data_IF_789832254148
#
_entry.id   IF_789832254148
#
_cell.length_a   1.000
_cell.length_b   1.000
_cell.length_c   1.000
_cell.angle_alpha   90.00
_cell.angle_beta   90.00
_cell.angle_gamma   90.00
#
_symmetry.space_group_name_H-M   'P 1'
#
loop_
_entity.id
_entity.type
_entity.pdbx_description
1 polymer ?
#
# COMPACT_ATOMS: atom_id res chain seq x y z
N UNK A 1 -5.25 20.58 -38.83
CA UNK A 1 -6.38 20.24 -37.89
C UNK A 1 -6.05 22.08 -37.00
N UNK A 2 -6.88 22.39 -36.50
CA UNK A 2 -7.30 23.24 -35.52
C UNK A 2 -6.89 23.13 -34.26
N UNK A 3 -5.83 22.92 -33.26
CA UNK A 3 -5.40 22.87 -32.15
C UNK A 3 -6.66 23.55 -31.59
N UNK A 4 -7.60 23.06 -31.30
CA UNK A 4 -8.91 23.49 -29.73
C UNK A 4 -7.85 23.79 -28.85
N UNK A 5 -8.12 25.11 -28.38
CA UNK A 5 -6.92 25.86 -27.18
C UNK A 5 -7.87 25.19 -25.88
N UNK A 6 -7.07 24.27 -25.31
CA UNK A 6 -7.51 23.47 -24.01
C UNK A 6 -7.00 24.49 -22.83
N UNK A 7 -8.77 24.73 -22.27
CA UNK A 7 -8.69 26.12 -20.80
C UNK A 7 -8.05 25.10 -19.92
N UNK A 8 -7.37 25.65 -18.93
CA UNK A 8 -6.16 25.55 -18.08
C UNK A 8 -6.84 26.25 -16.73
N UNK A 9 -6.91 25.38 -15.58
CA UNK A 9 -7.48 25.07 -14.20
C UNK A 9 -5.96 25.24 -13.12
N UNK A 10 -5.85 26.09 -12.23
CA UNK A 10 -4.93 25.81 -10.89
C UNK A 10 -6.16 25.04 -9.66
N UNK A 11 -5.32 24.18 -9.44
CA UNK A 11 -6.32 23.47 -8.56
C UNK A 11 -5.14 23.29 -6.95
N UNK A 12 -5.79 23.53 -5.94
CA UNK A 12 -5.04 23.40 -5.13
C UNK A 12 -5.73 21.69 -4.49
N UNK A 13 -4.52 21.32 -3.47
CA UNK A 13 -4.70 19.67 -3.33
C UNK A 13 -3.90 19.94 -2.08
N UNK A 14 -4.38 18.72 -0.60
CA UNK A 14 -3.19 18.77 0.43
C UNK A 14 -2.77 17.31 0.12
N UNK A 15 -1.22 17.10 -0.04
CA UNK A 15 -0.66 15.67 -0.24
C UNK A 15 0.07 16.01 0.72
N UNK A 16 0.34 14.22 0.83
CA UNK A 16 1.61 13.68 1.88
C UNK A 16 2.73 14.38 1.59
N UNK A 17 3.66 14.99 2.23
CA UNK A 17 4.84 15.79 1.63
C UNK A 17 5.91 14.72 1.33
N UNK A 18 6.37 13.82 1.63
CA UNK A 18 7.15 12.89 1.05
C UNK A 18 6.81 12.44 -0.64
N UNK A 19 5.27 12.27 -0.76
CA UNK A 19 4.84 11.76 -2.20
C UNK A 19 5.06 13.21 -2.98
N UNK A 20 5.59 14.36 -2.26
CA UNK A 20 5.59 15.30 -3.12
C UNK A 20 7.19 15.30 -3.92
N UNK A 21 7.94 15.40 -2.59
CA UNK A 21 9.20 15.37 -3.15
C UNK A 21 9.89 14.13 -4.19
N UNK A 22 9.38 13.12 -3.99
CA UNK A 22 9.26 12.02 -4.69
C UNK A 22 9.01 12.02 -6.00
N UNK A 23 7.76 11.88 -6.18
CA UNK A 23 7.05 12.33 -7.27
C UNK A 23 7.66 13.46 -8.42
N UNK A 24 8.26 14.88 -7.58
CA UNK A 24 8.83 15.49 -8.47
C UNK A 24 10.47 15.15 -9.05
N UNK A 25 11.12 14.46 -7.86
CA UNK A 25 12.16 13.46 -8.76
C UNK A 25 11.45 12.98 -9.48
N UNK A 26 11.17 11.53 -9.38
CA UNK A 26 10.82 11.05 -10.62
C UNK A 26 10.32 11.43 -11.95
N UNK A 27 9.31 12.43 -12.11
CA UNK A 27 9.03 12.77 -12.58
C UNK A 27 10.28 13.91 -13.75
N UNK A 28 11.25 14.31 -13.14
CA UNK A 28 12.25 15.11 -13.36
C UNK A 28 13.17 14.31 -14.03
N UNK A 29 13.66 12.83 -13.66
CA UNK A 29 14.32 12.04 -13.64
C UNK A 29 13.83 11.24 -15.22
N UNK A 30 12.06 11.00 -15.56
CA UNK A 30 11.73 10.48 -16.61
C UNK A 30 11.92 11.69 -17.92
N UNK A 31 12.37 13.09 -17.67
CA UNK A 31 12.01 14.45 -18.32
C UNK A 31 10.92 14.97 -18.68
N UNK A 32 9.83 14.41 -18.18
CA UNK A 32 8.30 15.00 -17.99
C UNK A 32 7.88 16.24 -17.79
N UNK A 33 7.00 16.76 -18.32
CA UNK A 33 6.55 18.02 -17.87
C UNK A 33 5.25 17.41 -16.60
N UNK A 34 5.60 17.72 -15.60
CA UNK A 34 5.11 17.83 -14.60
C UNK A 34 3.50 17.73 -14.77
N UNK A 35 2.60 18.83 -15.09
CA UNK A 35 1.17 18.68 -15.14
C UNK A 35 0.93 18.53 -15.77
N UNK A 36 1.70 18.37 -17.02
CA UNK A 36 0.91 17.94 -18.56
C UNK A 36 0.81 16.30 -18.31
N UNK A 37 1.61 15.71 -18.08
CA UNK A 37 1.44 14.48 -17.39
C UNK A 37 0.37 14.01 -16.68
N UNK A 38 0.28 15.09 -15.34
CA UNK A 38 -0.38 14.51 -13.98
C UNK A 38 -2.12 14.99 -14.86
N UNK A 39 -2.23 15.88 -15.38
CA UNK A 39 -3.40 16.02 -16.37
C UNK A 39 -3.57 14.91 -16.88
N UNK A 40 -2.81 14.26 -17.81
CA UNK A 40 -3.47 13.16 -18.89
C UNK A 40 -3.51 11.78 -17.98
N UNK A 41 -2.71 11.83 -16.91
CA UNK A 41 -2.94 10.24 -16.38
C UNK A 41 -3.93 10.25 -15.37
N UNK A 42 -4.05 11.80 -14.51
CA UNK A 42 -5.48 11.94 -13.74
C UNK A 42 -6.86 11.85 -14.40
N UNK A 43 -6.96 12.14 -15.60
CA UNK A 43 -8.30 12.04 -16.25
C UNK A 43 -8.57 10.79 -16.25
N UNK A 44 -7.80 9.70 -16.61
CA UNK A 44 -7.95 8.69 -16.67
C UNK A 44 -8.04 7.68 -15.34
N UNK A 45 -7.05 7.94 -14.73
CA UNK A 45 -7.42 7.59 -13.34
C UNK A 45 -9.14 8.20 -12.69
N UNK A 46 -9.60 8.82 -12.51
CA UNK A 46 -10.65 9.15 -12.46
C UNK A 46 -11.82 8.88 -13.14
N UNK A 47 -11.57 7.94 -14.22
CA UNK A 47 -12.62 7.38 -15.13
C UNK A 47 -12.40 6.06 -14.41
N UNK A 48 -11.38 5.62 -14.17
CA UNK A 48 -11.06 4.22 -13.27
C UNK A 48 -11.94 4.24 -12.17
N UNK A 49 -11.50 5.32 -10.93
CA UNK A 49 -12.35 5.53 -10.05
C UNK A 49 -14.03 5.19 -9.90
N UNK A 50 -14.45 6.00 -10.71
CA UNK A 50 -15.62 6.13 -11.14
C UNK A 50 -16.71 4.59 -11.69
N UNK A 51 -15.63 4.01 -12.29
CA UNK A 51 -15.90 2.41 -12.87
C UNK A 51 -15.79 1.37 -11.79
N UNK A 52 -14.75 1.56 -10.97
CA UNK A 52 -14.47 0.65 -10.01
C UNK A 52 -14.68 0.25 -8.78
N UNK A 53 -15.19 1.62 -8.05
CA UNK A 53 -16.40 1.96 -6.93
C UNK A 53 -17.66 2.02 -7.14
N UNK A 54 -18.56 0.82 -7.56
CA UNK A 54 -19.34 0.64 -7.92
C UNK A 54 -20.52 1.00 -5.97
N UNK A 55 -20.20 1.13 -5.15
CA UNK A 55 -20.74 1.90 -4.19
C UNK A 55 -19.96 2.90 -3.37
N UNK A 56 -20.89 4.55 -3.87
CA UNK A 56 -19.98 5.29 -3.00
C UNK A 56 -20.09 5.49 -1.40
N UNK A 57 -19.06 5.66 -0.83
CA UNK A 57 -18.91 6.34 0.38
C UNK A 57 -19.81 6.54 1.38
N UNK A 58 -20.32 5.61 2.29
CA UNK A 58 -21.05 6.53 3.29
C UNK A 58 -20.62 7.93 3.53
N UNK A 59 -21.10 8.90 4.58
CA UNK A 59 -20.56 10.31 5.39
C UNK A 59 -20.04 9.51 6.07
N UNK A 60 -20.23 8.42 7.00
CA UNK A 60 -19.30 7.86 7.73
C UNK A 60 -17.54 7.87 7.63
N UNK A 61 -17.81 6.95 6.65
CA UNK A 61 -16.73 6.69 5.64
C UNK A 61 -16.00 7.78 5.57
N UNK A 62 -16.65 8.83 4.50
CA UNK A 62 -15.63 9.80 3.68
C UNK A 62 -14.95 10.85 5.00
N UNK A 63 -15.50 11.01 6.40
CA UNK A 63 -15.46 11.83 7.55
C UNK A 63 -14.10 11.07 8.05
N UNK A 64 -14.66 9.64 8.13
CA UNK A 64 -13.25 8.92 8.95
C UNK A 64 -11.80 9.10 7.62
N UNK A 65 -12.31 8.42 6.15
CA UNK A 65 -10.72 8.92 5.67
C UNK A 65 -10.49 10.11 5.76
N UNK A 66 -11.20 11.73 5.97
CA UNK A 66 -10.83 12.64 6.07
C UNK A 66 -9.80 12.65 7.46
N UNK A 67 -10.63 12.09 8.32
CA UNK A 67 -9.71 12.30 9.98
C UNK A 67 -8.12 11.70 9.74
N UNK A 68 -8.70 10.46 9.10
CA UNK A 68 -7.19 9.34 8.87
C UNK A 68 -5.89 10.16 7.88
N UNK A 69 -6.54 10.96 7.03
CA UNK A 69 -5.54 11.57 6.43
C UNK A 69 -5.02 13.11 6.53
N UNK A 70 -5.54 13.46 8.06
CA UNK A 70 -5.44 14.82 8.31
C UNK A 70 -4.16 14.02 9.83
N UNK A 71 -3.77 13.13 9.79
CA UNK A 71 -2.53 12.48 11.06
C UNK A 71 -1.78 12.60 10.04
N UNK A 72 -1.81 12.39 8.39
CA UNK A 72 -0.28 12.87 7.71
C UNK A 72 0.23 14.21 8.16
N UNK A 73 1.17 14.10 7.62
CA UNK A 73 2.46 15.35 7.36
C UNK A 73 1.75 15.99 5.91
N UNK A 74 0.89 16.92 5.88
CA UNK A 74 0.16 17.05 4.68
C UNK A 74 0.97 18.62 4.61
N UNK A 75 0.99 18.88 2.82
CA UNK A 75 1.37 20.21 2.51
C UNK A 75 1.00 20.57 1.74
N UNK A 76 0.31 21.50 0.76
CA UNK A 76 -0.66 22.11 -0.34
C UNK A 76 0.33 22.03 -1.85
N UNK A 77 -0.24 21.44 -2.76
CA UNK A 77 0.42 21.30 -3.90
C UNK A 77 -0.68 21.64 -4.82
N UNK A 78 0.08 22.87 -5.52
CA UNK A 78 -1.28 23.41 -6.92
C UNK A 78 -0.69 22.42 -7.96
N UNK A 79 -1.60 22.35 -8.89
CA UNK A 79 -1.63 21.63 -9.93
C UNK A 79 -1.99 22.45 -10.90
N UNK A 80 -1.58 22.96 -12.64
CA UNK A 80 -2.22 23.48 -13.66
C UNK A 80 -2.68 22.40 -14.30
N UNK A 81 -3.87 21.57 -14.10
CA UNK A 81 -4.50 20.77 -15.26
C UNK A 81 -5.22 21.31 -16.19
N UNK A 82 -6.32 20.49 -16.96
CA UNK A 82 -6.72 20.96 -18.06
C UNK A 82 -8.42 21.54 -17.08
N UNK A 83 -9.32 22.65 -17.23
CA UNK A 83 -10.56 22.46 -16.62
C UNK A 83 -11.62 20.95 -16.61
N UNK A 84 -11.21 20.39 -17.89
CA UNK A 84 -12.06 19.14 -18.42
C UNK A 84 -11.43 18.19 -17.11
N UNK A 85 -10.57 17.70 -17.06
CA UNK A 85 -9.66 17.17 -15.99
C UNK A 85 -10.15 17.19 -14.62
N UNK A 86 -9.58 18.59 -13.96
CA UNK A 86 -10.29 19.00 -13.16
C UNK A 86 -11.87 19.18 -12.80
N UNK A 87 -13.33 18.81 -13.68
CA UNK A 87 -14.67 19.18 -13.23
C UNK A 87 -14.96 17.66 -13.44
N UNK A 88 -13.81 16.57 -14.19
CA UNK A 88 -14.16 15.20 -13.97
C UNK A 88 -13.80 14.74 -12.71
N UNK A 89 -12.95 15.15 -11.94
CA UNK A 89 -12.19 14.59 -10.77
C UNK A 89 -13.13 14.91 -9.54
N UNK A 90 -13.48 16.04 -9.48
CA UNK A 90 -14.58 16.48 -8.90
C UNK A 90 -16.09 16.00 -8.58
N UNK A 91 -16.58 16.11 -9.97
CA UNK A 91 -17.58 15.18 -10.17
C UNK A 91 -17.81 13.62 -9.96
N UNK A 92 -16.01 12.89 -9.99
CA UNK A 92 -16.28 11.11 -9.85
C UNK A 92 -15.94 11.49 -8.39
N UNK A 93 -15.52 12.32 -7.66
CA UNK A 93 -15.14 12.25 -5.98
C UNK A 93 -16.25 12.84 -5.51
N UNK A 94 -17.06 13.49 -5.83
CA UNK A 94 -18.48 13.92 -5.31
C UNK A 94 -19.44 12.52 -5.57
N UNK A 95 -19.58 12.23 -6.63
CA UNK A 95 -20.28 11.10 -7.24
C UNK A 95 -19.92 9.86 -6.07
N UNK A 96 -19.08 9.72 -5.87
CA UNK A 96 -18.18 8.30 -5.09
C UNK A 96 -17.88 8.66 -3.49
N UNK A 97 -18.40 9.94 -3.36
CA UNK A 97 -18.00 10.44 -1.58
C UNK A 97 -16.76 10.25 -1.05
N UNK A 98 -16.07 10.53 -2.16
CA UNK A 98 -14.64 10.13 -1.47
C UNK A 98 -13.71 11.67 -1.30
N UNK A 99 -13.20 12.14 -0.33
CA UNK A 99 -12.46 12.54 -0.30
C UNK A 99 -11.58 13.56 -1.41
N UNK A 100 -11.73 14.59 -2.01
CA UNK A 100 -10.33 14.70 -3.22
C UNK A 100 -9.52 14.63 -2.93
N UNK A 101 -9.09 15.25 -1.85
CA UNK A 101 -7.54 14.98 -1.51
C UNK A 101 -6.72 13.13 -0.63
N UNK A 102 -7.93 12.49 -0.81
CA UNK A 102 -7.69 11.49 -0.54
C UNK A 102 -7.20 9.93 -1.98
N UNK A 103 -7.89 10.81 -3.16
CA UNK A 103 -7.73 10.38 -3.62
C UNK A 103 -6.61 10.52 -4.70
N UNK A 104 -6.63 11.68 -4.63
CA UNK A 104 -5.13 12.45 -4.84
C UNK A 104 -3.49 12.03 -3.97
N UNK A 105 -3.96 11.86 -3.01
CA UNK A 105 -2.45 10.95 -2.28
C UNK A 105 -2.72 9.95 -2.83
N UNK A 106 -3.80 9.14 -2.57
CA UNK A 106 -3.51 7.66 -3.20
C UNK A 106 -3.17 7.58 -4.88
N UNK A 107 -3.55 8.22 -5.64
CA UNK A 107 -2.71 8.42 -6.85
C UNK A 107 -1.39 8.19 -7.05
N UNK A 108 -0.89 9.79 -6.35
CA UNK A 108 0.17 9.64 -5.70
C UNK A 108 1.08 8.73 -5.41
N UNK A 109 0.95 7.96 -4.19
CA UNK A 109 1.39 7.31 -3.80
C UNK A 109 1.55 5.84 -5.02
N UNK A 110 0.54 5.54 -5.50
CA UNK A 110 0.80 4.15 -6.36
C UNK A 110 1.82 4.51 -7.26
N UNK A 111 2.02 6.27 -7.87
CA UNK A 111 2.52 6.77 -8.98
C UNK A 111 3.61 6.69 -8.66
N UNK A 112 4.71 6.29 -7.52
CA UNK A 112 5.91 6.26 -7.28
C UNK A 112 6.06 5.25 -6.30
N UNK A 113 4.81 4.38 -6.21
CA UNK A 113 5.39 3.11 -5.77
C UNK A 113 5.95 1.84 -6.35
N UNK A 114 7.06 1.86 -5.84
CA UNK A 114 7.91 0.28 -6.08
C UNK A 114 7.31 -1.06 -5.96
N UNK A 115 8.17 -2.44 -5.95
CA UNK A 115 7.93 -3.12 -5.99
C UNK A 115 7.77 -3.82 -4.38
N UNK A 116 8.59 -3.29 -3.22
CA UNK A 116 8.47 -3.39 -2.34
C UNK A 116 7.62 -2.48 -1.37
N UNK A 117 6.98 -1.24 -1.89
CA UNK A 117 5.80 -0.25 -1.41
C UNK A 117 4.16 -0.57 -2.17
N UNK A 118 4.11 -1.55 -3.53
CA UNK A 118 3.23 -2.58 -3.80
C UNK A 118 2.99 -3.67 -3.27
N UNK A 119 3.83 -4.17 -2.74
CA UNK A 119 3.69 -5.53 -1.52
C UNK A 119 3.52 -5.42 -0.85
N UNK A 120 3.72 -4.49 -0.05
CA UNK A 120 3.17 -3.93 1.29
C UNK A 120 2.01 -3.62 1.09
N UNK A 121 1.70 -2.85 0.27
CA UNK A 121 0.14 -1.98 0.27
C UNK A 121 -1.16 -3.56 -0.10
N UNK A 122 -0.34 -4.19 -0.94
CA UNK A 122 -1.04 -5.16 -1.23
C UNK A 122 -1.53 -6.84 -0.33
N UNK A 123 -0.44 -6.59 0.22
CA UNK A 123 -0.34 -7.80 1.52
C UNK A 123 -1.05 -8.99 1.42
N UNK A 124 -2.43 -8.13 2.15
CA UNK A 124 -3.88 -9.37 2.37
C UNK A 124 -3.92 -10.13 1.22
N UNK A 125 -4.37 -9.32 0.15
CA UNK A 125 -4.46 -9.60 -1.20
C UNK A 125 -3.47 -10.82 -1.77
N UNK A 126 -2.22 -10.58 -1.55
CA UNK A 126 -1.11 -11.26 -2.22
C UNK A 126 -0.94 -12.72 -0.91
N UNK A 127 -1.46 -12.47 -0.10
CA UNK A 127 -1.06 -13.67 0.88
C UNK A 127 -2.74 -15.24 1.08
N UNK A 128 -3.60 -14.34 0.55
CA UNK A 128 -4.77 -15.17 0.04
C UNK A 128 -4.58 -16.19 -1.23
N UNK A 129 -3.79 -15.08 -2.29
CA UNK A 129 -3.06 -16.21 -3.39
C UNK A 129 -2.04 -17.19 -2.65
N UNK A 130 -1.01 -17.00 -2.14
CA UNK A 130 0.07 -17.60 -1.66
C UNK A 130 -0.68 -18.92 -0.62
N UNK A 131 -1.41 -18.49 0.11
CA UNK A 131 -2.28 -20.11 0.08
C UNK A 131 -2.81 -20.88 -0.49
N UNK A 132 -3.75 -20.09 -1.62
CA UNK A 132 -4.37 -20.91 -2.79
C UNK A 132 -2.70 -21.72 -3.23
N UNK A 133 -2.00 -21.24 -3.78
CA UNK A 133 -0.89 -21.89 -3.74
C UNK A 133 -0.19 -23.14 -3.56
N UNK A 134 -0.44 -23.09 -1.75
CA UNK A 134 0.43 -23.91 -1.24
C UNK A 134 -0.70 -25.17 -0.63
N UNK A 135 -1.94 -24.79 -1.24
CA UNK A 135 -3.13 -26.27 -0.84
C UNK A 135 -2.66 -27.67 -1.70
N UNK A 136 -1.85 -27.13 -2.63
CA UNK A 136 -2.10 -28.35 -3.88
C UNK A 136 -0.23 -28.50 -4.42
N UNK A 137 0.50 -27.91 -4.34
CA UNK A 137 1.99 -28.17 -4.86
C UNK A 137 2.86 -29.15 -3.40
N UNK A 138 2.03 -28.94 -1.68
CA UNK A 138 2.62 -30.33 -1.02
C UNK A 138 2.82 -31.29 -1.52
N UNK A 139 1.70 -32.16 -2.04
CA UNK A 139 1.92 -33.48 -1.91
C UNK A 139 2.20 -34.38 -3.19
N UNK A 140 3.25 -34.71 -4.01
CA UNK A 140 3.51 -35.71 -4.69
C UNK A 140 3.58 -35.76 -6.39
N UNK A 141 4.75 -35.89 -6.65
CA UNK A 141 4.76 -36.19 -8.56
C UNK A 141 4.79 -34.71 -9.46
N UNK A 142 4.70 -33.62 -8.96
CA UNK A 142 5.08 -32.64 -10.48
C UNK A 142 6.14 -32.22 -10.60
N UNK A 143 7.27 -32.65 -9.73
CA UNK A 143 8.78 -32.10 -10.06
C UNK A 143 9.91 -32.34 -10.74
N UNK A 144 10.02 -34.27 -10.54
CA UNK A 144 10.80 -34.72 -11.44
C UNK A 144 10.83 -34.73 -12.87
N UNK A 145 9.84 -34.08 -13.48
CA UNK A 145 9.34 -33.80 -14.89
C UNK A 145 9.80 -32.64 -15.46
N UNK A 146 10.20 -31.48 -14.87
CA UNK A 146 10.09 -30.30 -15.41
C UNK A 146 11.66 -30.01 -15.34
N UNK A 147 12.60 -30.75 -14.60
CA UNK A 147 14.37 -30.57 -14.39
C UNK A 147 14.59 -31.35 -15.48
N UNK A 148 14.16 -32.42 -16.28
CA UNK A 148 14.32 -32.89 -17.75
C UNK A 148 14.19 -32.42 -18.95
N UNK A 149 13.79 -31.49 -18.53
CA UNK A 149 13.02 -31.01 -20.06
C UNK A 149 13.79 -28.93 -20.20
N UNK A 150 14.58 -29.12 -19.14
CA UNK A 150 15.64 -27.45 -19.11
C UNK A 150 14.76 -26.87 -19.15
N UNK A 151 13.86 -26.76 -18.58
CA UNK A 151 12.89 -25.69 -18.46
C UNK A 151 12.58 -24.98 -17.13
N UNK A 152 13.83 -24.13 -16.64
CA UNK A 152 13.83 -23.30 -15.29
C UNK A 152 13.31 -22.89 -15.46
N UNK A 153 12.83 -23.26 -13.85
CA UNK A 153 10.91 -22.38 -12.95
C UNK A 153 10.73 -21.61 -13.15
N UNK A 154 9.07 -21.50 -12.85
CA UNK A 154 8.33 -20.27 -12.78
C UNK A 154 8.42 -19.89 -11.23
N UNK A 155 9.77 -19.07 -10.86
CA UNK A 155 9.67 -19.34 -9.20
C UNK A 155 9.99 -17.40 -9.65
N UNK A 156 9.38 -17.11 -8.74
CA UNK A 156 9.11 -15.39 -8.54
C UNK A 156 9.15 -14.67 -9.71
N UNK A 157 9.51 -15.03 -11.01
CA UNK A 157 9.67 -14.93 -12.34
C UNK A 157 8.00 -14.36 -13.45
N UNK A 158 6.64 -15.07 -12.77
CA UNK A 158 5.86 -13.85 -13.50
C UNK A 158 5.42 -13.08 -12.76
N UNK A 159 5.42 -12.93 -11.32
CA UNK A 159 5.35 -11.62 -10.57
C UNK A 159 6.20 -10.54 -10.76
N UNK A 160 7.45 -10.99 -10.82
CA UNK A 160 8.97 -10.36 -10.83
C UNK A 160 8.54 -9.91 -12.62
N UNK A 161 8.45 -10.36 -13.32
CA UNK A 161 8.28 -10.10 -14.87
C UNK A 161 7.01 -8.92 -14.64
N UNK A 162 5.64 -9.17 -14.13
CA UNK A 162 4.94 -8.32 -14.16
C UNK A 162 5.03 -6.84 -13.03
N UNK A 163 5.83 -7.22 -12.08
CA UNK A 163 6.45 -6.15 -11.36
C UNK A 163 7.93 -5.17 -11.73
N UNK A 164 8.72 -5.94 -13.13
CA UNK A 164 9.73 -5.39 -13.57
C UNK A 164 9.04 -4.46 -14.34
N UNK A 165 7.69 -4.27 -15.20
CA UNK A 165 7.28 -3.21 -15.80
C UNK A 165 7.56 -2.23 -14.34
N UNK A 166 8.86 -1.22 -14.83
CA UNK A 166 9.27 -0.70 -13.68
C UNK A 166 8.07 0.28 -13.06
N UNK A 167 8.26 1.19 -11.78
CA UNK A 167 7.22 2.05 -11.34
C UNK A 167 6.68 2.73 -12.61
N UNK A 168 5.51 3.24 -12.75
CA UNK A 168 4.61 4.06 -13.83
C UNK A 168 5.92 5.45 -14.51
N UNK A 169 6.54 5.43 -13.84
CA UNK A 169 7.19 7.04 -14.14
C UNK A 169 8.77 6.47 -15.10
N UNK A 170 9.13 5.11 -14.93
CA UNK A 170 10.02 4.73 -15.56
C UNK A 170 9.96 3.82 -16.84
N UNK A 171 9.21 4.16 -17.31
CA UNK A 171 8.23 2.91 -18.32
C UNK A 171 8.21 4.29 -19.25
N UNK A 172 9.02 4.49 -20.28
CA UNK A 172 8.69 5.27 -21.28
C UNK A 172 7.64 4.98 -22.58
N UNK A 173 7.63 3.76 -22.17
CA UNK A 173 6.56 3.43 -23.48
C UNK A 173 5.47 3.51 -22.31
N UNK A 174 5.19 3.45 -21.63
CA UNK A 174 3.32 3.65 -20.74
C UNK A 174 3.10 5.15 -21.08
N UNK A 175 4.36 6.11 -21.51
CA UNK A 175 3.82 7.63 -21.04
C UNK A 175 3.76 8.28 -22.61
N UNK A 176 3.82 7.68 -23.73
CA UNK A 176 3.40 7.91 -25.30
C UNK A 176 1.55 6.89 -25.00
N UNK A 177 1.32 6.03 -24.10
CA UNK A 177 0.14 5.41 -24.77
C UNK A 177 -1.38 6.06 -24.35
N UNK A 178 -2.20 6.10 -24.44
CA UNK A 178 -3.36 6.76 -23.95
C UNK A 178 -3.85 5.99 -22.69
N UNK A 179 -2.98 5.08 -22.09
CA UNK A 179 -3.26 4.08 -20.95
C UNK A 179 -3.17 4.43 -19.42
N UNK A 180 -3.74 3.93 -18.58
CA UNK A 180 -3.67 4.33 -17.11
C UNK A 180 -2.68 3.87 -16.61
N UNK A 181 -1.93 4.94 -15.70
CA UNK A 181 -1.06 4.65 -14.84
C UNK A 181 -0.43 3.23 -14.46
N UNK A 182 -1.50 2.95 -13.92
CA UNK A 182 -1.78 1.66 -13.04
C UNK A 182 -2.17 -0.07 -13.89
N UNK A 183 -2.15 0.33 -15.07
CA UNK A 183 -2.29 -0.83 -15.87
C UNK A 183 -2.07 -1.80 -15.33
N UNK A 184 -1.05 -1.99 -14.97
CA UNK A 184 -0.47 -3.30 -14.38
C UNK A 184 -0.30 -3.71 -13.75
N UNK A 185 -0.51 -2.74 -12.34
CA UNK A 185 -1.29 -3.10 -11.19
C UNK A 185 -2.51 -3.91 -11.70
N UNK A 186 -3.54 -3.29 -12.24
CA UNK A 186 -4.84 -3.82 -12.31
C UNK A 186 -4.62 -5.28 -13.25
N UNK A 187 -3.69 -5.45 -14.30
CA UNK A 187 -4.07 -6.63 -14.77
C UNK A 187 -3.25 -7.63 -13.69
N UNK A 188 -2.33 -7.18 -13.07
CA UNK A 188 -2.13 -8.12 -12.16
C UNK A 188 -3.05 -8.51 -10.80
N UNK A 189 -3.66 -7.87 -10.87
CA UNK A 189 -5.34 -7.81 -10.09
C UNK A 189 -6.00 -8.77 -10.81
N UNK A 190 -6.52 -8.29 -11.42
CA UNK A 190 -7.14 -8.95 -12.87
C UNK A 190 -6.99 -10.51 -12.85
N UNK A 191 -5.59 -10.61 -12.66
CA UNK A 191 -4.64 -12.39 -13.59
C UNK A 191 -5.20 -13.15 -11.93
N UNK A 192 -4.67 -12.47 -10.88
CA UNK A 192 -4.99 -13.11 -9.29
C UNK A 192 -6.25 -13.89 -9.22
N UNK A 193 -7.76 -12.67 -9.19
CA UNK A 193 -8.68 -12.38 -9.72
C UNK A 193 -9.14 -13.98 -10.57
N UNK A 194 -8.95 -14.35 -12.04
CA UNK A 194 -9.16 -14.79 -13.06
C UNK A 194 -8.56 -16.06 -12.33
N UNK A 195 -7.41 -15.96 -12.22
CA UNK A 195 -6.65 -17.98 -11.42
C UNK A 195 -6.88 -18.47 -10.18
N UNK A 196 -7.68 -17.52 -9.33
CA UNK A 196 -7.81 -18.07 -8.18
C UNK A 196 -8.78 -17.53 -7.68
N UNK A 197 -9.92 -16.80 -8.25
CA UNK A 197 -11.41 -16.39 -7.77
C UNK A 197 -12.09 -17.19 -8.21
N UNK A 198 -12.32 -18.15 -9.25
CA UNK A 198 -12.78 -18.68 -10.01
C UNK A 198 -12.84 -20.46 -9.08
N UNK A 199 -11.47 -20.93 -9.32
CA UNK A 199 -10.81 -22.39 -8.83
C UNK A 199 -11.30 -22.34 -7.27
N UNK A 200 -11.21 -21.48 -6.13
CA UNK A 200 -10.84 -21.71 -5.06
C UNK A 200 -12.37 -20.97 -4.55
N UNK A 201 -13.21 -20.51 -5.19
CA UNK A 201 -14.62 -19.69 -5.11
C UNK A 201 -14.69 -18.61 -4.21
N UNK A 202 -13.35 -18.45 -3.70
CA UNK A 202 -13.33 -17.70 -2.51
C UNK A 202 -14.05 -15.96 -3.34
N UNK A 203 -15.52 -15.66 -2.62
CA UNK A 203 -16.00 -14.43 -2.69
C UNK A 203 -15.68 -13.59 -2.43
N UNK A 204 -14.34 -13.56 -1.44
CA UNK A 204 -13.91 -12.30 -0.91
C UNK A 204 -12.61 -11.95 -2.80
N UNK A 205 -12.04 -12.91 -2.87
CA UNK A 205 -11.43 -12.80 -3.93
C UNK A 205 -12.22 -11.79 -5.18
N UNK A 206 -13.43 -12.49 -5.32
CA UNK A 206 -13.91 -12.06 -6.25
C UNK A 206 -14.94 -10.81 -5.96
N UNK A 207 -14.90 -10.28 -5.01
CA UNK A 207 -15.77 -9.23 -4.75
C UNK A 207 -14.27 -7.98 -4.79
N UNK A 208 -13.20 -7.94 -5.33
CA UNK A 208 -11.91 -7.28 -6.05
C UNK A 208 -12.10 -7.27 -7.36
N UNK A 209 -12.96 -7.91 -8.07
CA UNK A 209 -12.84 -7.83 -9.46
C UNK A 209 -13.20 -5.90 -10.09
N UNK A 210 -11.79 -5.76 -10.80
CA UNK A 210 -12.29 -4.46 -10.69
C UNK A 210 -12.12 -3.35 -9.68
N UNK A 211 -11.17 -3.63 -8.45
CA UNK A 211 -11.73 -2.80 -7.70
C UNK A 211 -10.34 -2.33 -6.80
N UNK A 212 -9.41 -1.71 -7.56
CA UNK A 212 -8.32 -1.32 -6.75
C UNK A 212 -8.69 0.29 -6.42
N UNK A 213 -9.32 1.02 -6.58
CA UNK A 213 -10.04 2.20 -6.14
C UNK A 213 -10.76 1.52 -4.44
N UNK A 214 -11.37 0.66 -4.87
CA UNK A 214 -12.24 0.09 -3.70
C UNK A 214 -11.53 -0.78 -2.38
N UNK A 215 -10.38 -1.37 -3.14
CA UNK A 215 -9.22 -1.84 -2.39
C UNK A 215 -9.11 -1.02 -1.50
N UNK A 216 -9.39 -1.09 0.41
CA UNK A 216 -8.42 -0.54 1.37
C UNK A 216 -7.10 -0.83 1.62
N UNK A 217 -6.43 -0.48 1.88
CA UNK A 217 -5.01 -0.66 2.33
C UNK A 217 -5.10 -0.83 4.19
N UNK A 218 -4.28 -2.07 4.76
CA UNK A 218 -4.62 -2.16 6.06
C UNK A 218 -3.72 -0.89 6.62
N UNK A 219 -3.81 -1.31 7.97
CA UNK A 219 -3.49 0.72 8.69
C UNK A 219 -2.18 0.11 8.94
N UNK A 220 -1.57 -0.86 9.16
CA UNK A 220 0.21 -1.25 9.37
C UNK A 220 0.39 -1.54 8.14
N UNK A 221 -0.26 -1.21 6.82
CA UNK A 221 0.70 -1.90 5.29
C UNK A 221 1.88 -1.09 5.06
N UNK A 222 2.06 0.31 5.71
CA UNK A 222 3.36 0.79 5.11
C UNK A 222 4.49 1.02 6.40
N UNK A 223 4.34 0.58 7.84
CA UNK A 223 4.70 0.33 8.72
C UNK A 223 6.01 -0.55 8.90
N UNK A 224 5.83 -1.72 8.12
CA UNK A 224 6.96 -2.68 7.59
C UNK A 224 7.60 -2.54 6.36
N UNK A 225 7.56 -0.99 5.61
CA UNK A 225 8.30 -1.01 4.86
C UNK A 225 9.86 -1.19 5.39
N UNK A 226 10.97 -1.56 4.49
CA UNK A 226 12.56 -1.76 5.00
C UNK A 226 12.66 0.00 5.34
N UNK A 227 14.14 -0.17 6.05
CA UNK A 227 14.76 1.07 6.17
C UNK A 227 14.69 2.22 5.67
N UNK A 228 14.90 2.23 3.90
CA UNK A 228 15.29 2.60 3.03
C UNK A 228 14.19 3.39 2.40
N UNK A 229 13.16 3.01 2.71
CA UNK A 229 11.93 3.64 2.92
C UNK A 229 11.20 4.71 3.76
N UNK A 230 12.00 4.45 5.30
CA UNK A 230 11.97 5.39 6.35
C UNK A 230 10.63 6.89 5.88
N UNK A 231 10.94 7.20 5.47
CA UNK A 231 10.47 8.37 4.60
C UNK A 231 8.53 8.10 4.31
N UNK A 232 8.42 7.16 4.02
CA UNK A 232 6.80 6.77 3.70
C UNK A 232 6.12 5.36 4.82
N UNK A 233 7.53 5.52 5.88
CA UNK A 233 6.87 4.60 7.35
C UNK A 233 5.52 5.76 7.83
N UNK A 234 4.23 5.28 7.75
CA UNK A 234 3.51 6.13 8.63
C UNK A 234 2.71 5.01 9.40
N UNK A 235 2.44 5.49 10.60
CA UNK A 235 1.50 4.48 11.38
C UNK A 235 -0.11 4.17 10.92
N UNK A 236 -0.33 4.86 10.12
CA UNK A 236 -1.34 4.80 9.80
C UNK A 236 -1.80 4.80 7.68
N UNK A 237 -1.67 4.02 7.39
CA UNK A 237 -1.91 3.77 6.24
C UNK A 237 -3.19 4.20 5.99
N UNK A 238 -4.59 4.08 6.37
CA UNK A 238 -5.81 4.43 6.16
C UNK A 238 -6.20 5.35 5.52
N UNK A 239 -5.21 6.97 5.31
CA UNK A 239 -5.61 8.30 4.89
C UNK A 239 -5.07 8.18 3.44
N UNK A 240 -4.60 6.79 3.00
CA UNK A 240 -4.40 7.20 1.43
C UNK A 240 -5.57 5.51 0.80
N UNK A 241 -6.63 5.36 1.88
CA UNK A 241 -7.99 5.29 0.96
C UNK A 241 -8.97 5.79 0.41
N UNK A 242 -9.45 5.55 -0.73
CA UNK A 242 -10.63 5.83 -1.73
C UNK A 242 -11.85 5.68 -1.32
N UNK A 243 -12.06 4.08 -0.39
CA UNK A 243 -13.07 3.15 0.15
C UNK A 243 -12.61 2.78 1.09
N UNK A 244 -13.56 2.88 2.34
CA UNK A 244 -13.81 1.98 3.20
C UNK A 244 -15.04 2.13 3.75
N UNK A 245 -15.45 0.18 3.96
CA UNK A 245 -16.88 0.44 5.00
C UNK A 245 -17.34 0.47 5.95
N UNK A 246 -18.79 0.66 6.01
CA UNK A 246 -18.88 1.44 7.79
C UNK A 246 -18.61 0.38 8.65
N UNK A 247 -18.69 -1.10 8.16
CA UNK A 247 -18.39 -2.39 9.14
C UNK A 247 -16.75 -2.27 9.33
N UNK A 248 -15.76 -2.03 8.33
CA UNK A 248 -14.59 -1.84 8.74
C UNK A 248 -14.30 -0.16 10.08
N UNK A 249 -14.95 0.65 9.54
CA UNK A 249 -14.58 1.23 10.74
C UNK A 249 -15.22 0.94 12.10
N UNK A 250 -16.44 0.71 12.13
CA UNK A 250 -16.64 0.12 13.28
C UNK A 250 -15.50 -1.15 14.21
N UNK A 251 -15.37 -2.27 13.32
CA UNK A 251 -14.15 -2.71 13.60
C UNK A 251 -12.63 -1.96 14.04
N UNK A 252 -12.42 -1.18 13.10
CA UNK A 252 -11.45 -0.14 13.76
C UNK A 252 -11.89 0.69 15.20
N UNK A 253 -12.82 0.90 15.24
CA UNK A 253 -13.12 2.16 16.46
C UNK A 253 -13.49 0.65 17.74
N UNK A 254 -13.62 -0.23 17.00
CA UNK A 254 -13.89 -1.07 18.50
C UNK A 254 -12.51 -1.41 18.89
N UNK A 255 -11.41 -1.94 18.33
CA UNK A 255 -9.81 -2.17 18.35
C UNK A 255 -9.32 -0.51 19.11
N UNK A 256 -9.95 0.39 19.07
CA UNK A 256 -9.44 1.93 19.40
C UNK A 256 -9.70 1.65 20.70
N UNK A 257 -10.90 1.42 21.26
CA UNK A 257 -11.93 1.03 22.55
C UNK A 257 -10.95 0.44 23.41
N UNK A 258 -10.72 -1.18 22.62
CA UNK A 258 -9.97 -2.36 23.17
C UNK A 258 -8.88 -1.43 23.82
N UNK A 259 -6.98 -0.67 22.98
CA UNK A 259 -6.41 -0.89 23.33
C UNK A 259 -6.54 0.85 24.48
N UNK A 260 -7.25 1.51 24.10
CA UNK A 260 -7.35 2.46 25.20
C UNK A 260 -7.51 1.69 26.83
N UNK A 261 -8.67 0.73 26.74
CA UNK A 261 -8.94 -0.02 27.99
C UNK A 261 -7.78 -0.85 28.48
N UNK A 262 -7.60 -1.27 27.33
CA UNK A 262 -6.14 -2.21 27.90
C UNK A 262 -4.57 -1.10 28.07
N UNK A 263 -4.84 -0.22 27.92
CA UNK A 263 -3.58 0.86 28.23
C UNK A 263 -4.36 1.72 29.32
N UNK A 264 -5.50 2.19 29.59
CA UNK A 264 -5.85 2.29 30.97
C UNK A 264 -5.90 1.59 32.29
N UNK A 265 -5.31 0.15 31.90
CA UNK A 265 -5.53 -0.63 33.11
C UNK A 265 -4.45 -0.29 33.91
N UNK A 266 -4.30 -0.67 35.03
CA UNK A 266 -2.87 -0.30 36.03
C UNK A 266 -2.17 -1.25 35.65
N UNK A 267 -2.89 -2.92 35.47
CA UNK A 267 -2.38 -3.97 35.63
C UNK A 267 -1.34 -4.35 34.50
N UNK A 268 -1.29 -3.16 32.96
CA UNK A 268 -0.13 -3.30 31.92
C UNK A 268 0.90 -2.66 33.01
N UNK A 269 0.85 -2.05 33.21
CA UNK A 269 2.43 -1.34 34.43
C UNK A 269 2.67 -2.01 35.04
N UNK A 270 1.83 -3.06 35.52
CA UNK A 270 2.15 -3.72 36.59
C UNK A 270 2.82 -4.82 36.33
N UNK A 271 2.23 -5.34 35.09
CA UNK A 271 2.75 -6.81 34.07
C UNK A 271 4.43 -6.36 33.73
N UNK A 272 4.25 -5.68 33.33
CA UNK A 272 5.54 -4.16 32.37
C UNK A 272 6.45 -4.56 33.67
N UNK A 273 6.40 -4.25 34.59
CA UNK A 273 7.33 -4.26 35.86
C UNK A 273 7.95 -5.42 36.41
N UNK A 274 7.01 -6.46 36.10
CA UNK A 274 7.36 -7.83 36.44
C UNK A 274 8.18 -8.59 35.49
N UNK A 275 7.63 -7.92 34.15
CA UNK A 275 8.24 -8.38 33.20
C UNK A 275 9.71 -7.87 32.88
N UNK A 276 9.64 -6.93 32.92
CA UNK A 276 11.58 -5.78 33.02
C UNK A 276 11.95 -6.22 34.64
N UNK A 277 11.79 -6.36 35.74
CA UNK A 277 12.25 -7.32 36.56
C UNK A 277 12.96 -8.49 36.31
N UNK A 278 12.47 -9.29 36.09
CA UNK A 278 12.38 -11.01 35.33
C UNK A 278 13.92 -10.70 34.40
N UNK A 279 13.52 -9.65 33.53
CA UNK A 279 14.96 -9.39 31.89
C UNK A 279 15.88 -9.15 33.30
N UNK A 280 15.87 -8.72 34.09
CA UNK A 280 16.97 -7.94 34.96
C UNK A 280 17.66 -8.85 35.57
N UNK A 281 16.69 -9.64 36.39
CA UNK A 281 17.24 -10.58 37.36
C UNK A 281 17.94 -11.82 36.19
N UNK A 282 17.61 -12.07 34.77
CA UNK A 282 18.06 -13.12 34.11
C UNK A 282 19.83 -12.14 33.98
N UNK A 283 19.62 -11.14 33.40
CA UNK A 283 20.59 -10.91 32.83
C UNK A 283 22.15 -10.51 34.00
N UNK A 284 21.51 -10.06 35.52
CA UNK A 284 22.27 -10.45 36.58
C UNK A 284 22.88 -11.47 36.82
N UNK A 285 22.18 -12.78 36.06
CA UNK A 285 22.39 -14.26 36.75
C UNK A 285 23.42 -14.55 35.97
N UNK A 286 23.27 -14.27 34.36
CA UNK A 286 24.27 -15.01 33.24
C UNK A 286 25.77 -13.97 33.90
N UNK A 287 25.35 -12.37 33.93
CA UNK A 287 26.84 -11.91 34.63
C UNK A 287 27.68 -12.33 35.57
N UNK A 288 26.79 -13.19 36.61
CA UNK A 288 27.53 -13.91 37.92
C UNK A 288 27.97 -14.97 37.61
N UNK A 289 27.27 -15.86 36.56
CA UNK A 289 27.53 -16.92 36.09
C UNK A 289 29.33 -16.69 35.37
N UNK A 290 29.51 -15.78 34.59
CA UNK A 290 30.99 -15.23 33.84
C UNK A 290 31.44 -15.14 34.76
N UNK A 291 31.16 -14.18 35.40
CA UNK A 291 32.56 -13.98 36.72
C UNK A 291 33.25 -15.00 37.32
N UNK A 292 31.86 -15.72 37.76
CA UNK A 292 32.81 -16.98 38.18
C UNK A 292 33.63 -17.93 37.19
N UNK A 293 33.24 -18.10 36.08
CA UNK A 293 33.55 -18.82 35.34
C UNK A 293 35.86 -18.01 35.14
N UNK A 294 35.33 -16.84 34.79
CA UNK A 294 36.23 -16.17 35.48
C UNK A 294 37.02 -16.40 35.86
N UNK A 295 36.93 -16.12 37.58
CA UNK A 295 37.69 -16.49 38.58
C UNK A 295 38.31 -17.57 38.82
N UNK A 296 37.40 -18.70 38.16
CA UNK A 296 37.52 -20.17 38.42
C UNK A 296 39.24 -20.43 37.06
N UNK A 297 39.10 -19.76 35.96
CA UNK A 297 40.10 -19.48 34.43
C UNK A 297 41.38 -19.38 35.40
N UNK A 298 41.62 -18.17 36.25
CA UNK A 298 42.29 -17.50 36.66
C UNK A 298 43.16 -18.21 38.03
N UNK A 299 42.34 -18.68 38.76
CA UNK A 299 42.55 -19.31 39.44
C UNK A 299 42.93 -20.88 39.32
N UNK A 300 42.88 -21.75 37.97
CA UNK A 300 43.95 -22.29 37.58
C UNK A 300 45.24 -22.56 36.66
N UNK A 301 45.17 -21.06 36.28
CA UNK A 301 46.51 -20.62 35.83
C UNK A 301 47.49 -20.10 36.74
N UNK A 302 47.58 -20.19 38.16
CA UNK A 302 48.58 -19.98 39.68
C UNK A 302 48.94 -21.16 39.91
#
# INVERSE_FOLDING_TARGET
MATKEINKTKILVKVHEPLITIMQHKIEAACLKRDAYLDKALRIEAEFLREEMATPNSDKAKKFITEQLSELRLKPLTLVLSTETVNLINEVCKEKNVPRDAFMNRFFLLLIATDTVLTALFNEFLSIADLATMGEFSESHGWDYLEEAGYYYPSSATVELMFRTKVALDSLEEIATKVSPFLNVRLFINFIIYKYGDEYGDERIRSFHKAMYSFPFEENALKMLPDDYDFLRVDNSLGFNTFISDEYIERCESFIELDDLLTKQPEKEKFLSVMKKEKKEKQQAVFESLEKRRAKIEGEAK
#
